data_IF_768085109590
#
_entry.id   IF_768085109590
#
_cell.length_a   1.000
_cell.length_b   1.000
_cell.length_c   1.000
_cell.angle_alpha   90.00
_cell.angle_beta   90.00
_cell.angle_gamma   90.00
#
_symmetry.space_group_name_H-M   'P 1'
#
loop_
_entity.id
_entity.type
_entity.pdbx_description
1 polymer ?
#
# COMPACT_ATOMS: atom_id res chain seq x y z
N UNK A 1 -14.70 -14.70 17.41
CA UNK A 1 -13.90 -14.84 17.06
C UNK A 1 -12.82 -16.19 15.76
N UNK A 2 -12.50 -15.33 15.03
CA UNK A 2 -12.03 -16.16 13.99
C UNK A 2 -10.96 -17.30 13.96
N UNK A 3 -11.86 -18.25 13.20
CA UNK A 3 -11.36 -19.88 13.36
C UNK A 3 -10.26 -19.82 12.63
N UNK A 4 -9.04 -21.11 13.15
CA UNK A 4 -7.64 -21.44 12.47
C UNK A 4 -8.46 -21.63 10.61
N UNK A 5 -9.75 -22.24 10.59
CA UNK A 5 -10.37 -22.82 9.33
C UNK A 5 -10.56 -22.06 8.16
N UNK A 6 -11.44 -20.52 8.91
CA UNK A 6 -11.68 -19.34 7.91
C UNK A 6 -10.13 -18.85 7.37
N UNK A 7 -9.05 -18.57 8.24
CA UNK A 7 -8.02 -17.74 8.01
C UNK A 7 -7.20 -19.11 6.80
N UNK A 8 -7.46 -20.35 7.06
CA UNK A 8 -7.22 -21.37 6.06
C UNK A 8 -7.67 -20.93 4.96
N UNK A 9 -9.52 -21.45 4.56
CA UNK A 9 -10.24 -20.68 3.47
C UNK A 9 -9.69 -19.36 3.14
N UNK A 10 -9.50 -18.61 3.15
CA UNK A 10 -9.08 -17.29 2.73
C UNK A 10 -7.70 -17.37 2.18
N UNK A 11 -6.68 -18.18 3.13
CA UNK A 11 -5.82 -18.44 2.46
C UNK A 11 -4.92 -19.20 1.05
N UNK A 12 -6.40 -20.26 1.19
CA UNK A 12 -6.13 -20.54 -0.06
C UNK A 12 -6.84 -20.19 -1.13
N UNK A 13 -7.82 -18.88 -0.73
CA UNK A 13 -8.22 -18.19 -2.06
C UNK A 13 -6.86 -17.58 -2.73
N UNK A 14 -5.99 -16.57 -1.37
CA UNK A 14 -4.51 -16.03 -1.85
C UNK A 14 -3.92 -16.92 -3.00
N UNK A 15 -3.72 -18.37 -2.47
CA UNK A 15 -2.80 -19.47 -2.52
C UNK A 15 -2.96 -19.83 -4.29
N UNK A 16 -4.36 -19.77 -4.60
CA UNK A 16 -4.99 -20.63 -5.92
C UNK A 16 -4.72 -19.64 -6.98
N UNK A 17 -3.53 -19.80 -7.85
CA UNK A 17 -3.44 -19.16 -9.38
C UNK A 17 -4.55 -19.12 -10.52
N UNK A 18 -5.54 -19.96 -9.99
CA UNK A 18 -7.12 -19.61 -10.90
C UNK A 18 -7.90 -18.60 -10.23
N UNK A 19 -7.65 -18.56 -8.95
CA UNK A 19 -8.79 -17.50 -8.39
C UNK A 19 -8.02 -15.45 -9.13
N UNK A 20 -9.44 -14.93 -9.58
CA UNK A 20 -8.92 -14.10 -10.17
C UNK A 20 -8.20 -13.44 -9.44
N UNK A 21 -7.00 -12.03 -9.86
CA UNK A 21 -6.26 -11.49 -9.26
C UNK A 21 -7.18 -10.25 -7.90
N UNK A 22 -8.41 -9.88 -8.78
CA UNK A 22 -8.83 -9.02 -7.38
C UNK A 22 -9.12 -10.35 -6.04
N UNK A 23 -10.16 -11.23 -6.32
CA UNK A 23 -10.61 -12.11 -5.24
C UNK A 23 -8.97 -12.40 -4.49
N UNK A 24 -7.86 -12.50 -4.99
CA UNK A 24 -6.79 -12.51 -4.38
C UNK A 24 -6.21 -11.63 -3.73
N UNK A 25 -6.25 -10.56 -4.01
CA UNK A 25 -5.97 -9.18 -3.10
C UNK A 25 -7.43 -8.97 -1.96
N UNK A 26 -8.58 -9.43 -2.37
CA UNK A 26 -9.34 -8.99 -1.17
C UNK A 26 -9.03 -10.06 0.08
N UNK A 27 -8.67 -11.47 -0.20
CA UNK A 27 -8.31 -12.37 0.66
C UNK A 27 -6.76 -12.02 1.21
N UNK A 28 -5.99 -11.14 0.04
CA UNK A 28 -4.66 -11.09 1.02
C UNK A 28 -4.71 -9.48 2.03
N UNK A 29 -6.05 -8.55 1.59
CA UNK A 29 -5.96 -7.36 2.49
C UNK A 29 -6.62 -7.78 4.15
N UNK A 30 -7.80 -9.16 3.71
CA UNK A 30 -8.14 -9.45 4.82
C UNK A 30 -7.52 -10.63 5.62
N UNK A 31 -6.19 -11.59 5.07
CA UNK A 31 -5.34 -11.98 5.77
C UNK A 31 -4.70 -10.86 6.71
N UNK A 32 -4.24 -9.77 6.13
CA UNK A 32 -3.33 -8.79 6.68
C UNK A 32 -4.31 -7.60 7.82
N UNK A 33 -5.52 -7.93 8.04
CA UNK A 33 -6.32 -7.34 8.82
C UNK A 33 -6.67 -8.42 9.91
N UNK A 34 -6.59 -9.85 9.73
CA UNK A 34 -6.73 -10.79 10.66
C UNK A 34 -5.51 -11.15 11.17
N UNK A 35 -4.19 -10.66 10.68
CA UNK A 35 -2.89 -10.77 11.28
C UNK A 35 -2.65 -12.28 11.52
N UNK A 36 -1.75 -12.19 12.81
CA UNK A 36 -1.40 -13.45 13.10
C UNK A 36 -0.58 -14.34 12.51
N UNK A 37 -0.14 -15.54 13.21
CA UNK A 37 1.20 -16.42 12.39
C UNK A 37 0.73 -17.16 11.49
N UNK A 38 -0.75 -17.72 11.18
CA UNK A 38 -1.15 -18.23 10.28
C UNK A 38 -1.42 -18.15 8.60
N UNK A 39 -1.67 -16.25 9.09
CA UNK A 39 -2.05 -15.37 8.12
C UNK A 39 -0.82 -15.01 7.35
N UNK A 40 0.04 -14.91 8.39
CA UNK A 40 1.76 -14.43 7.85
C UNK A 40 2.24 -15.55 6.76
N UNK A 41 1.96 -17.00 7.65
CA UNK A 41 2.21 -18.38 6.55
C UNK A 41 1.47 -18.28 5.32
N UNK A 42 0.62 -17.63 4.92
CA UNK A 42 -0.39 -18.18 3.90
C UNK A 42 0.37 -17.18 2.93
N UNK A 43 0.13 -15.62 3.32
CA UNK A 43 1.06 -14.67 2.60
C UNK A 43 2.43 -15.00 1.93
N UNK A 44 3.10 -15.40 3.25
CA UNK A 44 4.40 -15.84 2.85
C UNK A 44 4.51 -16.86 1.88
N UNK A 45 3.73 -18.27 1.59
CA UNK A 45 3.98 -18.98 0.44
C UNK A 45 3.35 -18.23 -0.81
N UNK A 46 2.90 -16.91 -1.19
CA UNK A 46 2.47 -16.59 -2.41
C UNK A 46 3.45 -15.78 -2.73
N UNK A 47 4.58 -15.89 -2.30
CA UNK A 47 5.77 -15.28 -2.95
C UNK A 47 6.35 -16.06 -4.00
N UNK A 48 5.59 -16.91 -4.51
CA UNK A 48 5.76 -18.20 -5.80
C UNK A 48 4.81 -18.14 -6.89
N UNK A 49 4.39 -16.67 -6.40
CA UNK A 49 3.66 -16.11 -7.87
C UNK A 49 4.20 -15.64 -8.79
N UNK A 50 3.68 -15.70 -10.02
CA UNK A 50 4.28 -15.08 -10.88
C UNK A 50 4.24 -13.88 -11.44
N UNK A 51 2.82 -13.46 -10.78
CA UNK A 51 2.99 -11.73 -10.75
C UNK A 51 3.58 -10.55 -9.61
N UNK A 52 4.59 -10.45 -10.35
CA UNK A 52 4.89 -9.33 -9.65
C UNK A 52 4.74 -8.27 -8.29
N UNK A 53 2.92 -7.89 -9.00
CA UNK A 53 2.19 -6.94 -8.30
C UNK A 53 1.72 -7.63 -7.43
N UNK A 54 1.34 -8.79 -7.18
CA UNK A 54 1.02 -9.65 -6.50
C UNK A 54 1.83 -10.22 -5.07
N UNK A 55 2.87 -10.15 -5.74
CA UNK A 55 4.04 -10.26 -4.48
C UNK A 55 4.25 -9.23 -3.83
N UNK A 56 5.03 -7.93 -4.50
CA UNK A 56 4.58 -6.63 -4.27
C UNK A 56 3.69 -6.73 -2.67
N UNK A 57 2.39 -6.81 -3.16
CA UNK A 57 1.54 -6.74 -2.08
C UNK A 57 1.64 -7.24 -0.69
N UNK A 58 2.41 -8.61 -1.05
CA UNK A 58 2.24 -9.56 -0.10
C UNK A 58 3.42 -8.66 1.10
N UNK A 59 4.47 -8.40 0.73
CA UNK A 59 5.55 -7.61 1.26
C UNK A 59 5.20 -6.65 1.86
N UNK A 60 4.56 -5.43 1.62
CA UNK A 60 3.31 -4.67 1.75
C UNK A 60 2.71 -4.57 2.81
N UNK A 61 1.90 -5.86 2.87
CA UNK A 61 1.01 -6.51 3.87
C UNK A 61 1.43 -6.77 4.60
N UNK A 62 2.87 -7.36 5.02
CA UNK A 62 3.51 -7.92 5.83
C UNK A 62 4.27 -6.69 6.77
N UNK A 63 4.73 -5.76 6.01
CA UNK A 63 5.29 -4.48 6.39
C UNK A 63 4.17 -3.83 7.38
N UNK A 64 3.00 -3.54 7.05
CA UNK A 64 2.36 -2.72 7.17
C UNK A 64 1.59 -3.94 8.88
N UNK A 65 1.93 -5.04 9.06
CA UNK A 65 1.27 -6.23 9.94
C UNK A 65 2.30 -5.79 11.14
N UNK A 66 3.26 -4.96 11.02
CA UNK A 66 4.22 -4.87 12.10
C UNK A 66 4.56 -6.58 13.14
N UNK A 67 4.64 -7.51 12.04
CA UNK A 67 4.97 -8.48 12.79
C UNK A 67 6.48 -9.10 12.74
N UNK A 68 7.34 -8.90 13.84
CA UNK A 68 8.73 -9.81 13.51
C UNK A 68 8.23 -10.99 12.77
N UNK A 69 7.55 -12.17 13.19
CA UNK A 69 7.69 -13.30 12.19
C UNK A 69 7.66 -13.19 10.76
N UNK A 70 7.29 -12.13 10.22
CA UNK A 70 7.45 -12.55 8.74
C UNK A 70 8.99 -11.27 8.24
N UNK A 71 10.38 -11.21 8.96
CA UNK A 71 11.12 -10.85 8.94
C UNK A 71 11.89 -12.20 8.23
N UNK A 72 11.84 -12.94 9.02
CA UNK A 72 12.76 -14.23 7.83
C UNK A 72 12.48 -14.27 6.31
N UNK A 73 10.82 -14.18 5.83
CA UNK A 73 10.60 -14.14 4.52
C UNK A 73 11.10 -13.10 3.97
N UNK A 74 10.80 -11.96 4.08
CA UNK A 74 11.28 -10.65 3.87
C UNK A 74 12.63 -10.18 3.38
N UNK A 75 13.49 -11.12 4.25
CA UNK A 75 15.17 -11.06 4.43
C UNK A 75 14.95 -12.15 3.14
N UNK A 76 14.46 -13.19 2.57
CA UNK A 76 14.57 -13.98 1.64
C UNK A 76 14.45 -13.03 0.62
N UNK A 77 13.31 -12.62 0.50
CA UNK A 77 12.80 -11.91 -0.64
C UNK A 77 13.70 -10.88 -1.10
N UNK A 78 14.16 -9.73 -0.24
CA UNK A 78 14.80 -9.09 -0.39
C UNK A 78 16.40 -9.63 -0.64
N UNK A 79 16.77 -10.48 -0.85
CA UNK A 79 18.33 -11.00 -0.93
C UNK A 79 17.97 -12.02 -2.55
N UNK A 80 17.17 -12.32 -3.03
CA UNK A 80 16.55 -12.84 -3.92
C UNK A 80 16.31 -12.10 -5.16
N UNK A 81 17.91 -11.99 -5.61
CA UNK A 81 17.70 -10.90 -7.40
C UNK A 81 17.46 -12.00 -8.68
N UNK A 82 16.00 -12.68 -8.32
CA UNK A 82 15.32 -13.59 -8.82
C UNK A 82 13.89 -13.11 -9.33
N UNK A 83 13.73 -12.01 -7.92
CA UNK A 83 12.51 -11.47 -7.77
C UNK A 83 12.87 -10.21 -8.49
N UNK A 84 11.64 -9.30 -8.72
CA UNK A 84 11.58 -7.84 -9.49
C UNK A 84 12.24 -6.79 -9.19
N UNK A 85 13.29 -5.97 -9.37
CA UNK A 85 13.17 -4.43 -8.16
C UNK A 85 12.08 -4.08 -7.05
N UNK A 86 10.41 -4.15 -8.04
CA UNK A 86 9.52 -3.84 -7.49
C UNK A 86 9.32 -4.70 -6.27
N UNK A 87 9.34 -6.03 -6.08
CA UNK A 87 9.14 -6.85 -5.12
C UNK A 87 10.26 -6.42 -4.04
N UNK A 88 11.45 -6.39 -4.58
CA UNK A 88 12.65 -6.43 -3.84
C UNK A 88 12.56 -5.27 -3.10
N UNK A 89 12.66 -4.17 -3.24
CA UNK A 89 12.28 -2.86 -2.52
C UNK A 89 11.32 -2.85 -1.70
N UNK A 90 10.41 -3.71 -2.27
CA UNK A 90 8.55 -3.60 -1.10
C UNK A 90 9.24 -4.29 0.13
N UNK A 91 9.67 -5.91 0.08
CA UNK A 91 10.43 -6.33 0.92
C UNK A 91 11.36 -5.41 2.09
N UNK A 92 12.52 -4.83 1.64
CA UNK A 92 13.12 -3.66 2.30
C UNK A 92 12.58 -2.76 2.74
N UNK A 93 11.66 -2.37 2.11
CA UNK A 93 10.30 -1.51 2.79
C UNK A 93 9.70 -2.20 4.29
N UNK A 94 9.44 -2.88 3.80
CA UNK A 94 8.26 -3.90 5.06
C UNK A 94 9.23 -4.11 6.23
N UNK A 95 10.76 -4.23 6.38
CA UNK A 95 11.55 -4.90 6.97
C UNK A 95 11.72 -3.51 7.34
N UNK A 96 11.56 -2.35 7.66
CA UNK A 96 11.71 -0.65 7.77
C UNK A 96 10.35 -0.44 8.69
N UNK A 97 9.07 -0.58 8.32
CA UNK A 97 8.16 -0.83 8.44
C UNK A 97 7.50 -1.67 9.73
N UNK A 98 7.88 -3.00 9.72
CA UNK A 98 8.08 -3.59 10.96
C UNK A 98 9.04 -2.64 11.99
N UNK A 99 9.90 -2.24 11.86
CA UNK A 99 10.56 -1.01 13.03
C UNK A 99 10.99 -2.20 13.89
N UNK A 100 11.72 -3.17 13.62
CA UNK A 100 12.68 -4.11 14.54
C UNK A 100 14.44 -4.06 14.26
N UNK A 101 15.19 -3.38 14.97
CA UNK A 101 16.27 -2.87 15.21
C UNK A 101 17.26 -4.29 14.33
N UNK A 102 17.13 -5.61 14.56
CA UNK A 102 17.66 -6.58 14.50
C UNK A 102 17.83 -6.72 12.65
N UNK A 103 17.42 -6.42 12.35
CA UNK A 103 17.32 -6.04 10.20
C UNK A 103 18.28 -4.70 9.98
N UNK A 104 18.83 -3.97 10.77
CA UNK A 104 19.77 -2.81 10.79
C UNK A 104 21.25 -3.25 9.34
N UNK A 105 21.37 -4.64 10.00
CA UNK A 105 23.00 -5.23 9.35
C UNK A 105 22.16 -5.55 7.88
N UNK A 106 21.49 -5.95 7.64
CA UNK A 106 21.12 -6.23 6.71
C UNK A 106 20.32 -5.32 5.75
N UNK A 107 19.69 -4.64 5.90
CA UNK A 107 19.69 -2.99 5.29
C UNK A 107 20.46 -2.26 5.12
N UNK A 108 21.78 -1.81 5.79
CA UNK A 108 22.87 -1.50 5.64
C UNK A 108 23.86 -1.96 4.53
N UNK A 109 23.95 -3.49 4.52
CA UNK A 109 24.34 -4.38 3.35
C UNK A 109 23.52 -4.01 2.25
N UNK A 110 22.56 -3.54 2.29
CA UNK A 110 21.48 -3.42 1.00
C UNK A 110 21.22 -2.23 0.34
N UNK A 111 21.44 -1.15 1.20
CA UNK A 111 21.62 0.43 0.91
C UNK A 111 22.96 0.89 -0.27
N UNK A 112 23.74 -0.58 -0.62
CA UNK A 112 24.51 -0.37 -1.79
C UNK A 112 24.12 -1.46 -2.61
N UNK A 113 22.88 -1.98 -2.69
CA UNK A 113 22.22 -3.18 -3.42
C UNK A 113 22.67 -2.24 -5.11
N UNK A 114 22.85 -2.86 -6.16
CA UNK A 114 23.17 -2.41 -7.22
C UNK A 114 22.00 -2.19 -8.14
N UNK A 115 21.10 -2.53 -7.36
CA UNK A 115 19.46 -2.12 -7.75
C UNK A 115 18.88 -0.79 -7.01
N UNK A 116 18.78 0.35 -8.01
CA UNK A 116 18.77 1.76 -7.27
C UNK A 116 17.28 1.94 -6.53
N UNK A 117 16.70 1.13 -6.61
CA UNK A 117 14.82 1.38 -5.72
C UNK A 117 15.36 0.57 -4.51
N UNK A 118 16.09 -0.60 -4.86
CA UNK A 118 16.42 -1.90 -3.82
C UNK A 118 17.64 -1.08 -2.23
N UNK A 119 18.20 0.16 -3.30
CA UNK A 119 19.48 0.93 -2.51
C UNK A 119 18.84 1.72 -1.86
N UNK A 120 17.69 2.51 -2.43
CA UNK A 120 17.11 3.84 -2.14
C UNK A 120 16.40 3.70 -1.08
N UNK A 121 15.42 2.34 -1.27
CA UNK A 121 14.49 2.25 -0.45
C UNK A 121 15.47 1.33 1.37
N UNK A 122 16.58 0.60 1.25
CA UNK A 122 17.41 0.29 2.36
C UNK A 122 17.96 1.38 3.01
N UNK A 123 18.21 2.63 2.22
CA UNK A 123 18.52 3.77 2.94
C UNK A 123 17.37 4.55 3.73
N UNK A 124 16.51 4.73 2.94
CA UNK A 124 15.05 4.77 3.96
C UNK A 124 15.02 4.01 4.61
N UNK A 125 14.84 3.06 4.97
CA UNK A 125 14.55 2.07 5.70
C UNK A 125 15.48 1.82 7.07
N UNK A 126 16.93 2.36 7.22
CA UNK A 126 18.10 2.69 8.12
C UNK A 126 17.68 4.01 8.56
N UNK A 127 17.08 5.11 8.02
CA UNK A 127 17.27 6.52 8.08
C UNK A 127 16.21 6.10 9.04
N UNK A 128 14.74 5.31 8.80
CA UNK A 128 13.51 5.32 9.37
C UNK A 128 13.81 4.84 10.79
N UNK A 129 14.43 3.50 11.04
CA UNK A 129 14.70 3.05 12.14
C UNK A 129 15.92 3.54 13.10
N UNK A 130 16.39 4.47 12.35
CA UNK A 130 17.54 4.80 13.70
C UNK A 130 16.59 5.88 13.94
N UNK A 131 16.01 6.97 13.26
CA UNK A 131 15.09 7.77 13.32
C UNK A 131 14.19 7.34 14.69
N UNK A 132 12.76 5.90 14.47
CA UNK A 132 12.73 5.84 15.79
C UNK A 132 13.51 5.09 17.11
N UNK A 133 14.89 5.06 16.61
CA UNK A 133 15.80 4.38 17.81
C UNK A 133 15.72 5.98 18.93
N UNK A 134 16.12 6.72 18.03
CA UNK A 134 16.51 8.17 18.52
C UNK A 134 15.09 9.16 19.08
N UNK A 135 13.94 8.54 18.85
CA UNK A 135 12.80 9.23 19.10
C UNK A 135 11.68 8.26 19.90
N UNK A 136 12.75 7.47 20.62
CA UNK A 136 12.30 6.03 21.40
C UNK A 136 11.23 6.70 22.90
N UNK A 137 9.87 6.73 23.08
CA UNK A 137 9.41 7.57 24.04
C UNK A 137 8.60 8.29 24.24
N UNK A 138 8.31 8.86 22.54
CA UNK A 138 7.46 10.15 22.32
C UNK A 138 6.40 9.31 21.70
N UNK A 139 4.96 9.90 22.47
CA UNK A 139 3.51 9.11 21.26
C UNK A 139 3.79 9.67 19.85
N UNK A 140 4.17 8.57 19.15
CA UNK A 140 3.88 9.29 17.40
C UNK A 140 2.62 10.10 17.37
N UNK A 141 2.36 11.27 17.33
CA UNK A 141 1.16 12.17 17.25
C UNK A 141 0.45 11.14 15.73
N UNK A 142 -0.39 10.29 15.76
CA UNK A 142 -1.25 9.37 14.91
C UNK A 142 -1.08 10.37 13.81
N UNK A 143 -0.76 10.03 12.66
CA UNK A 143 -1.07 10.92 12.01
C UNK A 143 -2.81 10.44 11.18
N UNK A 144 -3.05 11.66 9.87
CA UNK A 144 -4.79 11.43 9.76
C UNK A 144 -4.81 10.19 8.43
N UNK A 145 -3.29 8.91 8.70
CA UNK A 145 -3.59 8.03 7.54
C UNK A 145 -2.73 6.86 8.90
N UNK A 146 -3.54 5.80 8.74
CA UNK A 146 -2.85 4.59 9.58
C UNK A 146 -2.17 3.68 8.69
N UNK A 147 -1.33 4.01 7.52
CA UNK A 147 -0.16 3.41 7.03
C UNK A 147 0.57 3.83 8.01
N UNK A 148 1.84 2.65 7.97
CA UNK A 148 3.31 2.58 8.40
C UNK A 148 4.42 3.24 7.26
N UNK A 149 4.73 4.31 7.33
CA UNK A 149 4.64 5.21 6.15
C UNK A 149 6.30 5.08 6.49
N UNK A 150 7.42 5.35 5.43
CA UNK A 150 8.46 4.78 5.36
C UNK A 150 9.46 5.69 5.97
N UNK A 151 8.97 6.98 6.35
CA UNK A 151 9.50 8.41 6.74
C UNK A 151 8.52 8.94 7.37
N UNK A 152 9.31 9.64 8.81
CA UNK A 152 8.18 10.41 9.46
C UNK A 152 7.52 11.79 9.26
N UNK A 153 6.49 12.59 9.04
CA UNK A 153 6.24 13.33 8.18
C UNK A 153 7.01 14.54 9.01
N UNK A 154 7.41 15.77 8.13
CA UNK A 154 8.45 16.69 8.70
C UNK A 154 7.73 17.76 9.42
N UNK A 155 8.08 18.65 10.42
CA UNK A 155 7.07 19.51 11.19
C UNK A 155 7.15 20.69 10.62
N UNK A 156 7.20 21.75 9.88
CA UNK A 156 7.00 22.20 8.74
C UNK A 156 5.65 21.77 8.11
N UNK A 157 4.88 23.35 8.51
CA UNK A 157 3.43 22.97 7.49
C UNK A 157 2.99 23.58 6.89
N UNK A 158 3.66 24.84 6.41
CA UNK A 158 3.98 25.65 5.11
C UNK A 158 3.34 24.66 4.10
N UNK A 159 2.59 25.00 2.93
CA UNK A 159 2.73 23.92 1.85
C UNK A 159 3.79 24.47 1.12
N UNK A 160 3.81 26.12 1.27
CA UNK A 160 5.13 25.98 -0.18
C UNK A 160 6.46 25.80 0.09
N UNK A 161 6.82 25.90 1.77
CA UNK A 161 8.00 25.39 1.52
C UNK A 161 7.86 24.08 1.90
N UNK A 162 7.31 22.87 2.33
CA UNK A 162 7.12 21.74 1.51
C UNK A 162 7.50 21.34 0.44
N UNK A 163 6.54 22.02 -0.55
CA UNK A 163 6.89 21.79 -2.09
C UNK A 163 8.43 22.30 -2.45
N UNK A 164 8.50 23.28 -2.07
CA UNK A 164 10.04 23.76 -2.01
C UNK A 164 11.16 22.45 -1.55
N UNK A 165 10.84 22.27 -0.64
CA UNK A 165 12.18 20.85 0.18
C UNK A 165 11.49 19.68 -0.56
N UNK A 166 10.24 19.11 -1.51
CA UNK A 166 10.00 17.62 -1.60
C UNK A 166 10.93 18.02 -3.43
N UNK A 167 10.95 19.12 -3.97
CA UNK A 167 11.33 19.35 -5.07
C UNK A 167 13.03 19.74 -5.23
N UNK A 168 13.10 19.85 -4.03
CA UNK A 168 14.84 19.73 -3.85
C UNK A 168 15.94 18.96 -4.15
N UNK A 169 16.56 18.45 -5.48
CA UNK A 169 17.69 17.34 -5.91
C UNK A 169 18.65 17.53 -4.98
N UNK A 170 18.87 17.92 -4.28
CA UNK A 170 19.94 18.19 -3.49
C UNK A 170 19.55 17.87 -1.77
N UNK A 171 18.43 17.55 -1.39
CA UNK A 171 18.05 17.73 -0.58
C UNK A 171 18.44 15.90 -0.29
N UNK A 172 18.69 14.91 1.11
CA UNK A 172 18.56 13.87 1.35
C UNK A 172 17.33 13.53 1.06
N UNK A 173 17.34 12.04 0.52
CA UNK A 173 15.71 11.47 0.14
C UNK A 173 15.23 11.46 1.13
N UNK A 174 15.38 10.89 2.09
CA UNK A 174 14.84 10.56 3.69
C UNK A 174 14.29 12.49 3.75
N UNK A 175 14.59 13.52 3.30
CA UNK A 175 14.31 14.35 4.08
C UNK A 175 12.96 14.91 3.63
N UNK A 176 12.77 14.55 1.49
CA UNK A 176 11.99 14.73 0.47
C UNK A 176 10.90 14.25 1.10
N UNK A 177 10.88 13.14 1.35
CA UNK A 177 9.80 12.11 2.07
C UNK A 177 9.57 12.55 3.15
N UNK A 178 10.16 12.92 3.62
CA UNK A 178 9.06 13.93 5.23
C UNK A 178 8.39 14.84 4.80
N UNK A 179 9.02 15.53 4.04
CA UNK A 179 8.32 16.97 3.16
C UNK A 179 6.85 16.30 2.14
N UNK A 180 7.25 14.82 1.87
CA UNK A 180 6.33 14.36 1.13
C UNK A 180 5.05 13.74 1.96
N UNK A 181 5.36 13.24 3.16
CA UNK A 181 4.07 12.71 4.12
C UNK A 181 3.39 14.56 4.66
N UNK A 182 4.12 14.84 5.22
CA UNK A 182 3.37 16.30 5.44
C UNK A 182 2.76 16.88 4.41
N UNK A 183 3.21 17.28 3.35
CA UNK A 183 1.70 17.45 2.41
C UNK A 183 0.69 16.83 1.80
N UNK A 184 0.80 15.18 2.48
CA UNK A 184 -0.62 14.31 2.35
C UNK A 184 -1.15 14.87 2.99
N UNK A 185 -0.81 14.68 4.73
CA UNK A 185 -1.10 15.06 6.01
C UNK A 185 -1.74 16.10 5.89
N UNK A 186 -1.15 17.44 5.11
CA UNK A 186 -1.86 18.54 5.11
C UNK A 186 -2.90 18.87 4.23
N UNK A 187 -2.94 18.08 3.31
CA UNK A 187 -4.50 17.33 2.05
C UNK A 187 -4.84 18.93 1.45
N UNK A 188 -5.76 18.90 0.52
CA UNK A 188 -6.14 19.80 -0.16
C UNK A 188 -5.54 20.26 -1.08
N UNK A 189 -6.23 20.97 -2.09
CA UNK A 189 -5.54 21.23 -3.73
C UNK A 189 -4.57 21.67 -3.69
N UNK A 190 -4.04 22.47 -2.84
CA UNK A 190 -2.66 23.18 -2.89
C UNK A 190 -1.49 22.19 -3.21
N UNK A 191 -1.78 21.60 -1.69
CA UNK A 191 -0.69 19.91 -0.88
C UNK A 191 -0.68 18.92 -2.18
N UNK A 192 -2.00 18.77 -2.64
CA UNK A 192 -1.97 18.14 -3.91
C UNK A 192 -1.39 17.77 -5.92
N UNK A 193 -1.16 19.59 -5.95
CA UNK A 193 -0.90 19.83 -6.55
C UNK A 193 0.71 19.78 -6.83
N UNK A 194 1.28 20.38 -5.26
CA UNK A 194 2.46 20.05 -5.18
C UNK A 194 3.48 18.83 -4.84
N UNK A 195 2.21 17.70 -4.68
CA UNK A 195 2.70 16.23 -4.67
C UNK A 195 2.77 15.92 -5.90
N UNK A 196 1.85 16.08 -6.79
CA UNK A 196 1.68 15.94 -8.44
C UNK A 196 3.26 16.98 -9.34
N UNK A 197 3.74 17.75 -8.81
CA UNK A 197 4.89 17.90 -9.25
C UNK A 197 5.92 17.39 -9.16
N UNK A 198 6.16 16.05 -8.22
CA UNK A 198 7.08 15.37 -7.49
C UNK A 198 7.08 14.34 -9.11
N UNK A 199 5.77 14.00 -9.47
CA UNK A 199 6.04 13.01 -10.92
C UNK A 199 6.64 13.17 -11.99
N UNK A 200 7.73 14.68 -11.65
CA UNK A 200 8.33 14.69 -13.08
C UNK A 200 10.10 15.17 -12.85
N UNK A 201 10.20 14.83 -11.08
CA UNK A 201 11.44 14.30 -10.75
C UNK A 201 12.12 13.20 -10.00
N UNK A 202 12.79 13.47 -9.56
CA UNK A 202 14.06 12.51 -8.60
C UNK A 202 13.50 10.67 -9.43
N UNK A 203 14.59 9.95 -8.33
CA UNK A 203 14.48 8.42 -8.84
C UNK A 203 12.64 7.93 -9.40
N UNK A 204 12.90 6.76 -9.80
CA UNK A 204 11.32 5.94 -10.05
C UNK A 204 11.40 5.51 -8.80
N UNK A 205 11.86 5.20 -7.65
CA UNK A 205 11.27 5.16 -6.23
C UNK A 205 10.32 6.41 -5.78
N UNK A 206 10.78 7.54 -5.92
CA UNK A 206 10.52 8.95 -5.29
C UNK A 206 8.88 8.86 -6.15
N UNK A 207 8.73 8.89 -7.53
CA UNK A 207 7.99 9.04 -7.93
C UNK A 207 6.55 8.22 -8.14
N UNK A 208 6.87 6.72 -7.59
CA UNK A 208 6.07 5.67 -6.83
C UNK A 208 5.61 6.38 -5.70
N UNK A 209 6.44 6.54 -4.84
CA UNK A 209 5.89 7.27 -3.59
C UNK A 209 4.85 8.38 -3.92
N UNK A 210 5.06 9.16 -4.62
CA UNK A 210 4.25 9.95 -4.85
C UNK A 210 3.12 9.46 -5.47
N UNK A 211 3.09 9.05 -6.41
CA UNK A 211 1.83 8.35 -6.90
C UNK A 211 0.81 7.97 -5.77
N UNK A 212 1.52 7.10 -4.77
CA UNK A 212 1.12 6.01 -3.54
C UNK A 212 0.73 7.15 -2.83
N UNK A 213 0.93 8.61 -2.19
CA UNK A 213 0.94 9.69 -1.09
C UNK A 213 -1.03 9.91 -2.23
N UNK A 214 -0.56 10.06 -3.39
CA UNK A 214 -1.96 10.68 -4.38
C UNK A 214 -2.69 9.76 -4.21
N UNK A 215 -2.79 8.72 -4.11
CA UNK A 215 -3.94 7.81 -4.09
C UNK A 215 -4.56 7.45 -2.76
N UNK A 216 -3.63 7.86 -1.35
CA UNK A 216 -3.96 8.06 -0.05
C UNK A 216 -5.02 9.12 -0.11
N UNK A 217 -4.10 10.31 -0.45
CA UNK A 217 -4.87 11.80 -0.61
C UNK A 217 -6.35 11.40 -1.06
N UNK A 218 -6.40 10.49 -2.26
CA UNK A 218 -7.39 10.81 -3.07
C UNK A 218 -8.50 12.42 -3.67
N UNK A 219 -7.16 13.47 -3.68
CA UNK A 219 -7.40 14.76 -4.20
C UNK A 219 -7.36 14.80 -5.56
N UNK A 220 -9.01 15.16 -6.01
CA UNK A 220 -9.18 14.94 -7.71
C UNK A 220 -8.56 15.84 -8.50
N UNK A 221 -7.46 16.75 -7.93
CA UNK A 221 -7.06 17.82 -8.49
C UNK A 221 -5.47 17.10 -9.06
N UNK A 222 -4.52 15.99 -9.01
CA UNK A 222 -3.54 15.25 -8.77
C UNK A 222 -4.22 14.31 -10.80
N UNK A 223 -5.71 14.13 -10.44
CA UNK A 223 -5.73 12.79 -11.50
C UNK A 223 -5.74 13.18 -12.90
N UNK A 224 -4.64 14.47 -13.50
CA UNK A 224 -4.27 14.54 -14.45
C UNK A 224 -3.10 14.55 -14.99
N UNK A 225 -2.54 14.57 -13.71
CA UNK A 225 -0.91 14.41 -13.77
C UNK A 225 -0.46 12.75 -13.38
N UNK A 226 -1.44 11.81 -12.49
CA UNK A 226 -1.49 10.87 -12.52
C UNK A 226 -1.89 9.96 -13.86
N UNK A 227 -3.14 10.51 -14.13
CA UNK A 227 -3.42 9.47 -15.77
C UNK A 227 -2.30 10.06 -17.11
N UNK A 228 -1.71 11.19 -17.07
CA UNK A 228 -0.39 11.06 -17.76
C UNK A 228 1.09 10.63 -17.50
N UNK A 229 1.14 10.45 -16.31
CA UNK A 229 2.10 9.26 -15.79
C UNK A 229 2.01 7.97 -16.05
N UNK A 230 0.77 7.46 -15.69
CA UNK A 230 0.59 5.83 -16.30
C UNK A 230 0.61 6.12 -18.18
N UNK A 231 -0.22 7.06 -18.65
CA UNK A 231 0.06 7.09 -19.75
C UNK A 231 1.77 6.89 -20.79
N UNK A 232 2.70 7.47 -20.31
CA UNK A 232 3.96 7.97 -20.10
C UNK A 232 4.67 6.24 -20.65
N UNK A 233 4.36 5.73 -21.55
CA UNK A 233 5.22 4.29 -21.94
C UNK A 233 6.92 4.39 -21.95
N UNK A 234 7.80 5.67 -21.52
CA UNK A 234 9.22 5.75 -21.33
C UNK A 234 9.45 5.35 -19.51
N UNK A 235 7.91 5.75 -19.06
CA UNK A 235 8.19 5.99 -17.61
C UNK A 235 8.65 4.42 -17.07
N UNK A 236 9.45 4.32 -15.62
CA UNK A 236 8.98 2.65 -15.10
C UNK A 236 7.87 2.66 -14.48
N UNK A 237 7.56 0.90 -14.95
CA UNK A 237 6.52 0.04 -14.87
C UNK A 237 6.45 0.47 -13.10
N UNK A 238 7.30 0.76 -12.32
CA UNK A 238 6.99 0.75 -10.77
C UNK A 238 6.07 1.93 -10.86
N UNK A 239 6.25 3.18 -11.51
CA UNK A 239 5.68 4.54 -10.92
C UNK A 239 4.30 4.27 -12.02
N UNK A 240 4.47 3.30 -12.70
CA UNK A 240 2.81 3.54 -14.18
C UNK A 240 1.68 2.67 -13.06
N UNK A 241 2.13 1.36 -12.41
CA UNK A 241 1.53 0.88 -11.91
C UNK A 241 0.60 1.81 -10.50
N UNK A 242 1.90 2.49 -9.59
CA UNK A 242 1.04 3.34 -8.44
C UNK A 242 0.67 4.05 -8.73
N UNK A 243 0.34 5.03 -9.84
CA UNK A 243 -0.32 5.90 -10.81
C UNK A 243 -1.67 5.13 -11.00
N UNK A 244 -1.67 4.16 -11.79
CA UNK A 244 -3.11 3.65 -12.37
C UNK A 244 -3.49 3.05 -10.29
N UNK A 245 -3.17 2.78 -9.53
CA UNK A 245 -3.98 2.45 -8.24
C UNK A 245 -4.26 3.33 -7.72
N UNK A 246 -3.54 4.77 -7.64
CA UNK A 246 -3.70 6.05 -7.09
C UNK A 246 -5.13 6.53 -7.76
N UNK A 247 -5.53 6.16 -9.21
CA UNK A 247 -6.43 6.73 -10.11
C UNK A 247 -7.79 6.08 -9.55
N UNK A 248 -7.37 4.33 -8.81
CA UNK A 248 -8.64 3.72 -8.62
C UNK A 248 -9.02 3.94 -7.56
N UNK A 249 -8.30 4.77 -6.58
CA UNK A 249 -8.54 4.92 -5.16
C UNK A 249 -9.62 6.68 -5.50
N UNK A 250 -9.16 7.23 -6.41
CA UNK A 250 -9.50 8.48 -6.21
C UNK A 250 -11.32 8.13 -6.91
N UNK A 251 -11.13 6.80 -7.68
CA UNK A 251 -12.76 6.83 -8.22
C UNK A 251 -13.86 7.84 -9.16
N UNK A 252 -12.60 8.72 -10.04
CA UNK A 252 -13.41 9.36 -10.68
C UNK A 252 -13.96 9.07 -12.29
N UNK A 253 -14.66 9.69 -12.94
CA UNK A 253 -15.13 9.07 -14.06
C UNK A 253 -13.59 9.02 -15.42
N UNK A 254 -12.90 10.27 -14.80
CA UNK A 254 -11.90 11.12 -15.64
C UNK A 254 -10.88 9.32 -15.53
N UNK A 255 -10.69 9.16 -14.38
CA UNK A 255 -9.67 8.15 -13.87
C UNK A 255 -10.11 6.49 -14.12
N UNK A 256 -11.52 6.41 -14.79
CA UNK A 256 -12.37 5.24 -15.43
C UNK A 256 -11.53 5.31 -16.72
N UNK A 257 -11.83 6.06 -17.66
CA UNK A 257 -11.46 6.41 -18.63
C UNK A 257 -9.63 6.11 -19.04
N UNK A 258 -8.83 6.78 -17.96
CA UNK A 258 -7.50 6.71 -18.06
C UNK A 258 -7.18 5.07 -17.48
N UNK A 259 -7.95 4.36 -16.85
CA UNK A 259 -7.45 2.95 -16.61
C UNK A 259 -7.97 1.97 -17.74
N UNK A 260 -9.20 2.11 -18.31
CA UNK A 260 -9.41 1.48 -19.35
C UNK A 260 -9.01 1.13 -20.33
N UNK A 261 -8.35 2.52 -20.67
CA UNK A 261 -7.43 2.34 -22.06
C UNK A 261 -5.97 1.95 -21.24
N UNK A 262 -5.67 1.14 -20.51
CA UNK A 262 -4.21 0.68 -19.74
C UNK A 262 -4.45 -0.70 -19.25
N UNK A 263 -6.02 -1.48 -19.64
CA UNK A 263 -5.94 -2.63 -19.07
C UNK A 263 -5.09 -3.88 -20.32
N UNK A 264 -4.96 -2.93 -21.40
CA UNK A 264 -4.16 -4.40 -22.18
C UNK A 264 -2.78 -3.47 -22.91
N UNK A 265 -2.14 -2.89 -22.08
CA UNK A 265 -0.59 -2.35 -21.90
C UNK A 265 0.06 -3.86 -21.94
N UNK A 266 1.34 -3.67 -22.83
CA UNK A 266 2.42 -4.28 -23.02
C UNK A 266 2.92 -4.89 -21.58
N UNK A 267 2.75 -4.02 -20.43
CA UNK A 267 3.76 -4.40 -19.06
C UNK A 267 2.57 -5.06 -18.40
N UNK A 268 2.99 -6.41 -17.44
CA UNK A 268 2.06 -7.26 -16.84
C UNK A 268 2.03 -6.11 -15.79
N UNK A 269 2.16 -5.95 -14.85
CA UNK A 269 2.45 -5.06 -13.95
C UNK A 269 1.15 -3.85 -13.64
N UNK A 270 1.45 -3.11 -15.00
CA UNK A 270 0.61 -1.90 -15.30
C UNK A 270 -1.00 -2.82 -15.83
N UNK A 271 -0.57 -3.55 -16.47
CA UNK A 271 -2.12 -4.16 -16.60
C UNK A 271 -2.87 -5.16 -15.52
N UNK A 272 -2.32 -5.33 -14.53
CA UNK A 272 -2.73 -6.36 -13.49
C UNK A 272 -3.54 -4.92 -12.41
N UNK A 273 -2.57 -4.00 -12.53
CA UNK A 273 -2.97 -2.65 -11.62
C UNK A 273 -3.83 -2.00 -12.16
N UNK A 274 -4.43 -2.24 -12.91
CA UNK A 274 -5.15 -1.64 -13.86
C UNK A 274 -6.75 -2.35 -13.77
N UNK A 275 -6.46 -3.59 -13.71
CA UNK A 275 -7.61 -4.50 -13.34
C UNK A 275 -7.81 -4.41 -11.92
N UNK A 276 -6.79 -4.56 -11.27
CA UNK A 276 -7.30 -4.02 -9.47
C UNK A 276 -8.12 -2.68 -9.08
N UNK A 277 -7.21 -1.85 -9.72
CA UNK A 277 -7.95 -0.41 -10.10
C UNK A 277 -9.28 -0.34 -10.12
N UNK A 278 -9.77 -0.96 -11.49
CA UNK A 278 -10.98 -1.10 -11.58
C UNK A 278 -12.19 -1.50 -11.24
N UNK A 279 -11.31 -2.91 -9.78
CA UNK A 279 -12.45 -3.24 -9.35
C UNK A 279 -12.12 -3.10 -7.79
N UNK A 280 -11.62 -2.04 -7.39
CA UNK A 280 -11.52 -0.94 -6.35
C UNK A 280 -12.87 0.72 -6.91
N UNK A 281 -12.52 1.30 -8.18
CA UNK A 281 -13.27 2.19 -8.57
C UNK A 281 -14.74 1.20 -8.52
N UNK A 282 -15.38 0.24 -9.22
CA UNK A 282 -16.24 -0.53 -8.52
C UNK A 282 -16.57 -0.48 -7.05
N UNK A 283 -15.93 -0.74 -6.24
CA UNK A 283 -16.12 -0.81 -4.59
C UNK A 283 -16.61 0.39 -4.32
N UNK A 284 -15.83 1.74 -4.43
CA UNK A 284 -16.18 2.90 -4.12
C UNK A 284 -17.18 3.23 -4.62
N UNK A 285 -17.79 3.12 -5.57
CA UNK A 285 -19.00 3.32 -6.46
C UNK A 285 -20.03 2.52 -6.00
N UNK A 286 -19.77 1.64 -5.54
CA UNK A 286 -20.50 0.65 -5.22
C UNK A 286 -21.60 0.28 -3.56
N UNK A 287 -22.29 -0.52 -3.65
CA UNK A 287 -23.20 -0.60 -2.31
C UNK A 287 -22.29 -1.68 -0.76
N UNK A 288 -21.36 -2.16 -1.77
CA UNK A 288 -20.39 -3.03 -0.50
C UNK A 288 -19.72 -2.19 1.07
N UNK A 289 -19.87 -2.79 1.55
CA UNK A 289 -19.50 -2.33 3.15
C UNK A 289 -18.03 -2.27 3.64
N UNK A 290 -17.34 -3.30 3.05
CA UNK A 290 -15.91 -3.47 3.12
C UNK A 290 -15.14 -4.22 1.64
N UNK A 291 -14.09 -3.51 1.65
CA UNK A 291 -13.19 -4.47 -0.07
C UNK A 291 -12.71 -5.79 0.46
N UNK A 292 -12.38 -5.82 1.76
CA UNK A 292 -11.89 -7.21 2.20
C UNK A 292 -12.44 -7.94 2.93
N UNK A 293 -13.53 -8.52 2.08
CA UNK A 293 -14.60 -9.57 2.49
C UNK A 293 -14.74 -10.83 2.20
N UNK A 294 -13.31 -11.46 2.84
CA UNK A 294 -13.21 -13.06 2.53
C UNK A 294 -13.58 -13.65 3.98
N UNK A 295 -13.80 -13.01 5.01
CA UNK A 295 -14.75 -13.98 6.51
C UNK A 295 -15.72 -14.04 5.72
N UNK A 296 -16.66 -12.72 5.36
CA UNK A 296 -18.09 -12.84 4.24
C UNK A 296 -17.96 -13.96 3.18
N UNK A 297 -17.38 -14.13 2.87
CA UNK A 297 -17.32 -14.84 1.54
C UNK A 297 -16.97 -16.42 2.38
N UNK A 298 -16.56 -16.76 3.12
CA UNK A 298 -16.23 -17.68 3.79
C UNK A 298 -17.34 -18.20 4.52
N UNK A 299 -18.11 -17.57 5.23
CA UNK A 299 -19.00 -17.20 6.18
C UNK A 299 -20.64 -17.45 5.62
N UNK A 300 -20.91 -16.71 4.27
CA UNK A 300 -21.83 -17.32 3.72
C UNK A 300 -21.48 -17.63 2.20
N UNK A 301 -21.06 -18.55 1.48
CA UNK A 301 -21.00 -19.21 0.46
C UNK A 301 -21.37 -19.07 -0.42
N UNK A 302 -23.15 -18.78 -0.43
CA UNK A 302 -24.43 -18.94 -1.35
C UNK A 302 -25.02 -17.44 -1.36
N UNK A 303 -24.23 -16.74 -0.82
CA UNK A 303 -24.90 -14.96 -1.01
C UNK A 303 -24.28 -14.60 -1.96
N UNK A 304 -23.96 -14.81 -3.29
CA UNK A 304 -23.36 -14.47 -4.50
C UNK A 304 -23.63 -12.83 -4.81
N UNK A 305 -22.46 -12.54 -4.37
CA UNK A 305 -22.25 -10.87 -5.13
C UNK A 305 -23.44 -9.88 -4.66
N UNK A 306 -23.89 -9.82 -4.15
CA UNK A 306 -25.53 -9.72 -4.06
C UNK A 306 -25.74 -9.03 -2.52
N UNK A 307 -25.39 -7.35 -1.89
CA UNK A 307 -26.69 -7.13 -1.10
C UNK A 307 -26.18 -7.45 0.51
N UNK A 308 -24.56 -6.91 0.68
CA UNK A 308 -24.75 -6.55 2.30
C UNK A 308 -25.17 -5.14 2.59
N UNK A 309 -26.20 -4.85 2.36
CA UNK A 309 -27.27 -3.47 2.56
C UNK A 309 -27.01 -2.62 3.54
N UNK A 310 -26.19 -1.63 3.67
CA UNK A 310 -25.90 -0.43 5.28
C UNK A 310 -27.75 -0.30 5.50
N UNK A 311 -27.80 -1.58 6.75
CA UNK A 311 -28.72 -1.13 7.47
C UNK A 311 -28.42 -0.31 8.91
N UNK A 312 -27.84 1.16 8.55
CA UNK A 312 -27.81 1.89 9.70
C UNK A 312 -29.20 2.07 10.30
N UNK A 313 -28.99 1.50 11.52
CA UNK A 313 -30.32 1.88 12.83
C UNK A 313 -30.03 2.48 13.73
N UNK A 314 -30.91 4.17 13.78
CA UNK A 314 -30.38 5.22 14.86
C UNK A 314 -30.93 4.10 15.95
N UNK A 315 -30.57 4.21 16.95
CA UNK A 315 -30.60 4.15 18.10
C UNK A 315 -31.29 2.68 18.52
N UNK A 316 -30.43 1.67 19.17
CA UNK A 316 -30.68 0.31 19.71
C UNK A 316 -29.83 -0.31 20.10
N UNK A 317 -29.91 -0.21 21.50
CA UNK A 317 -28.71 -1.38 22.51
C UNK A 317 -29.29 -2.68 22.45
N UNK A 318 -27.67 -3.43 21.68
CA UNK A 318 -27.92 -4.22 21.49
C UNK A 318 -26.98 -5.38 22.64
N UNK A 319 -27.73 -5.91 23.43
CA UNK A 319 -26.71 -6.42 24.79
C UNK A 319 -25.79 -7.63 24.36
N UNK A 320 -24.67 -7.37 25.20
CA UNK A 320 -23.74 -8.58 25.60
C UNK A 320 -23.26 -9.47 24.32
N UNK A 321 -21.99 -8.95 23.52
CA UNK A 321 -21.17 -10.24 23.37
C UNK A 321 -20.08 -9.28 23.54
N UNK A 322 -18.96 -9.06 24.08
CA UNK A 322 -17.27 -8.51 24.50
C UNK A 322 -17.06 -7.84 23.01
N UNK A 323 -17.11 -6.77 23.03
CA UNK A 323 -16.75 -6.13 21.70
C UNK A 323 -15.59 -6.06 21.15
N UNK A 324 -14.81 -6.47 20.30
CA UNK A 324 -13.21 -5.76 19.99
C UNK A 324 -13.59 -4.86 18.46
N UNK A 325 -13.30 -3.27 19.18
CA UNK A 325 -13.58 -2.66 18.53
C UNK A 325 -12.75 -2.68 17.24
N UNK A 326 -11.53 -3.19 17.17
CA UNK A 326 -10.39 -3.10 16.00
C UNK A 326 -11.38 -4.23 14.66
N UNK A 327 -11.69 -4.96 14.89
CA UNK A 327 -12.30 -6.21 13.89
C UNK A 327 -13.43 -5.32 13.04
N UNK A 328 -14.01 -3.86 13.19
CA UNK A 328 -15.56 -3.70 12.59
C UNK A 328 -15.12 -2.59 12.29
N UNK A 329 -14.01 -1.28 11.69
CA UNK A 329 -13.71 -0.41 11.21
C UNK A 329 -13.77 -1.02 9.33
N UNK A 330 -14.65 -0.77 8.50
CA UNK A 330 -14.06 -1.11 7.04
C UNK A 330 -12.91 -0.54 7.10
N UNK A 331 -11.97 -1.61 6.63
CA UNK A 331 -10.74 -1.30 5.79
C UNK A 331 -11.20 -0.18 4.25
N UNK A 332 -11.38 1.10 4.39
CA UNK A 332 -11.32 2.02 3.31
C UNK A 332 -10.56 1.97 2.54
N UNK A 333 -10.38 2.63 0.94
CA UNK A 333 -9.73 2.47 0.21
C UNK A 333 -8.50 3.20 0.93
N UNK A 334 -8.70 4.06 1.09
CA UNK A 334 -7.41 4.80 1.90
C UNK A 334 -6.73 4.10 3.32
N UNK A 335 -6.95 2.83 3.42
CA UNK A 335 -6.14 2.00 4.16
C UNK A 335 -5.76 1.05 4.27
N UNK A 336 -5.75 0.69 2.85
CA UNK A 336 -5.57 -0.56 1.84
C UNK A 336 -4.04 -0.42 1.13
N UNK A 337 -4.08 1.27 0.55
CA UNK A 337 -3.00 1.68 0.09
C UNK A 337 -2.19 2.82 1.15
#
# INVERSE_FOLDING_TARGET
MVTEQEVEAIGQTLGDPQQPLQARFRALFTLRGLGGPDAIAWISRAFRDDSALLKHELAYCLGQMQDRRAIPVLVEVLRDTHQEPMVRHEAGEALGAIGDPEVLDILKQYSADPVVEVAETCQLAVCRLEWLQQHSGEPAAAGPYLSVDPAPPAKERDVGRLREALLDEALPLFDRYRAMFALRDAGGEEAALALAEGLHCGSALFRHEIGYVLGQLQHEAAVPQLAAALAQRTESAMVRHECAEALGAIARPTCLAALRAHVADPERVVRESCEVALDMYEYERGPAFQYADGLEQVNNPDAGGGDSTRAWVPGGVVLGHSYDPFLQQPLLCSQLF
#
